data_IF_167827922422
#
_entry.id   IF_167827922422
#
_cell.length_a   1.000
_cell.length_b   1.000
_cell.length_c   1.000
_cell.angle_alpha   90.00
_cell.angle_beta   90.00
_cell.angle_gamma   90.00
#
_symmetry.space_group_name_H-M   'P 1'
#
loop_
_entity.id
_entity.type
_entity.pdbx_description
1 polymer ?
#
# COMPACT_ATOMS: atom_id res chain seq x y z
N UNK A 1 3.81 4.68 -5.53
CA UNK A 1 5.20 4.87 -5.59
C UNK A 1 5.84 6.06 -6.86
N UNK A 2 5.58 6.06 -8.00
CA UNK A 2 6.11 6.12 -8.96
C UNK A 2 6.28 7.53 -8.22
N UNK A 3 4.79 8.44 -8.43
CA UNK A 3 5.25 9.61 -8.10
C UNK A 3 5.63 10.64 -6.88
N UNK A 4 5.86 9.74 -6.12
CA UNK A 4 6.67 9.98 -4.79
C UNK A 4 8.36 10.30 -5.48
N UNK A 5 8.79 9.06 -5.90
CA UNK A 5 10.04 8.72 -6.55
C UNK A 5 10.36 9.77 -7.70
N UNK A 6 8.81 10.13 -8.69
CA UNK A 6 9.88 11.42 -9.17
C UNK A 6 9.68 12.72 -8.79
N UNK A 7 8.82 12.95 -7.75
CA UNK A 7 8.93 14.14 -7.24
C UNK A 7 10.17 14.23 -6.33
N UNK A 8 10.90 13.41 -5.85
CA UNK A 8 12.05 13.60 -4.75
C UNK A 8 13.74 13.73 -5.63
N UNK A 9 13.18 12.47 -6.34
CA UNK A 9 14.39 12.09 -7.16
C UNK A 9 14.34 12.10 -9.35
N UNK A 10 13.04 12.85 -9.36
CA UNK A 10 13.18 12.85 -11.26
C UNK A 10 12.60 11.60 -11.85
N UNK A 11 11.85 12.27 -13.08
CA UNK A 11 11.12 11.12 -14.05
C UNK A 11 11.90 9.75 -14.24
N UNK A 12 13.22 10.41 -14.95
CA UNK A 12 13.86 9.30 -14.96
C UNK A 12 14.55 8.13 -14.22
N UNK A 13 14.69 8.39 -13.00
CA UNK A 13 15.15 7.97 -11.80
C UNK A 13 13.54 7.37 -10.85
N UNK A 14 12.59 7.21 -11.37
CA UNK A 14 11.12 6.86 -10.86
C UNK A 14 11.09 5.67 -12.07
N UNK A 15 11.61 5.85 -13.41
CA UNK A 15 11.13 4.92 -14.77
C UNK A 15 12.13 4.27 -14.10
N UNK A 16 13.29 3.95 -13.90
CA UNK A 16 14.71 2.79 -13.65
C UNK A 16 14.34 2.35 -12.79
N UNK A 17 13.91 2.67 -11.98
CA UNK A 17 13.78 2.37 -9.96
C UNK A 17 12.46 1.16 -10.42
N UNK A 18 11.20 1.41 -11.15
CA UNK A 18 10.11 0.71 -11.14
C UNK A 18 10.27 -0.43 -11.38
N UNK A 19 11.45 -0.27 -13.34
CA UNK A 19 11.64 -1.28 -13.78
C UNK A 19 12.62 -2.35 -13.28
N UNK A 20 13.47 -1.35 -12.93
CA UNK A 20 14.36 -2.42 -12.09
C UNK A 20 13.44 -3.67 -11.18
N UNK A 21 12.89 -2.78 -10.10
CA UNK A 21 11.93 -3.68 -9.26
C UNK A 21 11.16 -4.30 -9.53
N UNK A 22 10.66 -4.49 -11.03
CA UNK A 22 9.31 -5.14 -11.21
C UNK A 22 10.27 -6.54 -12.20
N UNK A 23 11.66 -6.59 -12.49
CA UNK A 23 12.61 -7.37 -13.15
C UNK A 23 13.08 -8.36 -12.00
N UNK A 24 13.70 -7.55 -11.06
CA UNK A 24 14.61 -8.24 -10.15
C UNK A 24 13.85 -8.79 -9.00
N UNK A 25 12.25 -8.45 -8.54
CA UNK A 25 11.70 -8.55 -7.51
C UNK A 25 10.71 -9.33 -7.53
N UNK A 26 10.07 -10.86 -7.93
CA UNK A 26 9.46 -11.35 -7.78
C UNK A 26 8.07 -10.76 -6.89
N UNK A 27 7.20 -10.35 -7.54
CA UNK A 27 5.77 -9.91 -7.46
C UNK A 27 4.41 -9.94 -8.29
N UNK A 28 3.26 -10.06 -8.24
CA UNK A 28 2.13 -10.09 -8.21
C UNK A 28 1.42 -9.13 -8.90
N UNK A 29 1.10 -8.71 -9.67
CA UNK A 29 -0.11 -7.34 -10.00
C UNK A 29 -1.72 -8.27 -9.23
N UNK A 30 -1.89 -7.55 -8.66
CA UNK A 30 -3.49 -7.90 -7.33
C UNK A 30 -4.57 -7.03 -8.21
N UNK A 31 -5.68 -7.33 -9.08
CA UNK A 31 -6.73 -6.46 -9.83
C UNK A 31 -7.45 -6.34 -8.71
N UNK A 32 -7.93 -5.23 -8.87
CA UNK A 32 -8.71 -3.99 -7.59
C UNK A 32 -9.80 -4.74 -8.05
N UNK A 33 -10.92 -5.18 -7.11
CA UNK A 33 -12.13 -5.76 -8.03
C UNK A 33 -13.11 -4.84 -6.64
N UNK A 34 -14.41 -4.81 -7.17
CA UNK A 34 -15.37 -3.75 -6.28
C UNK A 34 -15.51 -4.63 -4.90
N UNK A 35 -15.32 -5.35 -4.17
CA UNK A 35 -15.71 -5.69 -3.25
C UNK A 35 -14.24 -5.35 -2.43
N UNK A 36 -12.87 -4.77 -3.09
CA UNK A 36 -11.70 -4.69 -2.54
C UNK A 36 -11.84 -3.24 -2.49
N UNK A 37 -12.77 -2.55 -3.53
CA UNK A 37 -13.60 -0.65 -3.45
C UNK A 37 -14.27 -0.73 -2.26
N UNK A 38 -15.32 -1.56 -2.10
CA UNK A 38 -16.91 -1.59 -1.08
C UNK A 38 -15.78 -1.46 0.17
N UNK A 39 -15.23 -2.28 0.62
CA UNK A 39 -14.13 -2.33 1.71
C UNK A 39 -13.22 -1.38 2.03
N UNK A 40 -12.74 -1.01 1.26
CA UNK A 40 -12.07 0.37 1.20
C UNK A 40 -12.42 1.68 1.52
N UNK A 41 -13.80 1.49 1.20
CA UNK A 41 -14.44 2.65 1.43
C UNK A 41 -15.53 2.43 2.56
N UNK A 42 -15.34 1.20 2.97
CA UNK A 42 -15.97 1.24 4.39
C UNK A 42 -14.68 1.65 5.24
N UNK A 43 -13.18 1.15 5.46
CA UNK A 43 -12.12 1.50 6.21
C UNK A 43 -12.02 3.12 6.60
N UNK A 44 -12.44 3.71 5.05
CA UNK A 44 -12.07 5.24 4.71
C UNK A 44 -13.05 6.01 5.68
N UNK A 45 -14.05 5.38 5.53
CA UNK A 45 -15.58 5.72 6.67
C UNK A 45 -15.31 5.96 7.74
N UNK A 46 -14.43 4.91 8.49
CA UNK A 46 -14.33 4.55 9.99
C UNK A 46 -13.15 4.89 10.14
N UNK A 47 -12.12 5.41 9.36
CA UNK A 47 -11.20 5.85 9.78
C UNK A 47 -10.46 7.53 9.31
N UNK A 48 -11.90 8.35 8.83
CA UNK A 48 -11.49 9.29 7.99
C UNK A 48 -10.52 10.27 7.66
N UNK A 49 -9.95 10.62 9.04
CA UNK A 49 -8.90 11.27 9.44
C UNK A 49 -7.55 10.99 9.54
N UNK A 50 -7.17 9.73 9.45
CA UNK A 50 -6.23 8.98 9.95
C UNK A 50 -5.74 8.28 8.58
N UNK A 51 -6.61 7.34 7.67
CA UNK A 51 -6.04 6.57 6.50
C UNK A 51 -6.28 7.08 5.27
N UNK A 52 -4.81 7.44 4.61
CA UNK A 52 -5.65 7.77 2.99
C UNK A 52 -6.48 6.81 2.25
N UNK A 53 -6.78 7.30 1.06
CA UNK A 53 -7.89 5.98 0.45
C UNK A 53 -7.20 5.05 0.00
N UNK A 54 -5.46 5.33 -0.06
CA UNK A 54 -4.71 4.57 -0.94
C UNK A 54 -3.80 3.44 -0.19
N UNK A 55 -4.21 3.95 1.79
CA UNK A 55 -4.07 2.80 2.51
C UNK A 55 -4.58 2.13 2.66
N UNK A 56 -6.50 2.47 3.01
CA UNK A 56 -7.25 1.94 2.67
C UNK A 56 -7.63 0.41 1.62
N UNK A 57 -7.38 0.86 0.47
CA UNK A 57 -7.01 -0.15 -0.94
C UNK A 57 -6.21 -1.17 -0.60
N UNK A 58 -4.79 -0.87 0.09
CA UNK A 58 -3.62 -1.91 0.89
C UNK A 58 -4.11 -2.75 1.40
N UNK A 59 -4.72 -1.88 2.84
CA UNK A 59 -5.01 -2.45 3.82
C UNK A 59 -6.23 -3.63 3.14
N UNK A 60 -7.37 -3.55 2.59
CA UNK A 60 -8.47 -4.39 2.02
C UNK A 60 -8.08 -5.47 0.95
N UNK A 61 -6.77 -5.11 0.05
CA UNK A 61 -6.19 -6.27 -0.64
C UNK A 61 -5.66 -7.12 0.43
N UNK A 62 -4.73 -6.63 1.59
CA UNK A 62 -4.18 -7.21 2.46
C UNK A 62 -4.81 -8.90 3.08
N UNK A 63 -6.30 -8.31 3.92
CA UNK A 63 -7.23 -8.66 4.20
C UNK A 63 -8.04 -9.51 3.33
N UNK A 64 -8.34 -9.26 2.00
CA UNK A 64 -8.79 -10.01 1.17
C UNK A 64 -7.61 -11.72 1.25
N UNK A 65 -6.38 -11.13 0.74
CA UNK A 65 -5.75 -12.13 0.56
C UNK A 65 -4.80 -12.61 1.23
N UNK A 66 -5.12 -12.55 3.10
CA UNK A 66 -4.85 -12.86 4.19
C UNK A 66 -3.23 -12.90 4.18
N UNK A 67 -2.91 -11.86 3.74
CA UNK A 67 -1.04 -11.91 3.64
C UNK A 67 -0.86 -10.66 4.73
N UNK A 68 0.58 -10.58 4.78
CA UNK A 68 1.51 -10.08 6.04
C UNK A 68 1.06 -8.22 5.07
N UNK A 69 0.81 -7.22 5.65
CA UNK A 69 0.82 -5.83 5.52
C UNK A 69 2.42 -5.70 5.98
N UNK A 70 3.12 -4.79 4.83
CA UNK A 70 4.52 -4.47 4.80
C UNK A 70 4.39 -2.75 4.73
N UNK A 71 4.69 -2.34 5.66
CA UNK A 71 4.48 -0.79 5.49
C UNK A 71 5.64 -0.09 6.67
N UNK A 72 5.90 1.33 6.31
CA UNK A 72 6.71 2.20 7.28
C UNK A 72 5.78 2.87 8.29
N UNK A 73 4.35 2.80 7.78
CA UNK A 73 3.88 3.75 8.36
C UNK A 73 3.65 3.70 9.50
N UNK A 74 4.10 4.72 10.65
CA UNK A 74 3.98 4.35 12.26
C UNK A 74 2.42 4.66 12.85
N UNK A 75 1.74 5.27 12.49
CA UNK A 75 0.01 5.69 13.04
C UNK A 75 -0.91 4.75 12.23
N UNK A 76 -0.80 3.58 12.22
CA UNK A 76 -1.69 2.64 11.51
C UNK A 76 -2.94 2.88 12.86
N UNK A 77 -3.96 2.54 12.80
CA UNK A 77 -4.75 2.72 13.49
C UNK A 77 -5.29 1.09 13.31
N UNK A 78 -5.29 0.55 15.20
CA UNK A 78 -5.64 -0.83 15.41
C UNK A 78 -6.75 -1.30 14.31
N UNK A 79 -6.17 -2.60 13.44
CA UNK A 79 -7.21 -3.19 12.41
C UNK A 79 -7.54 -4.49 12.90
N UNK A 80 -8.45 -4.90 13.59
CA UNK A 80 -8.98 -6.76 13.55
C UNK A 80 -8.51 -7.13 12.59
N UNK A 81 -7.25 -8.31 12.72
CA UNK A 81 -7.30 -9.51 11.80
C UNK A 81 -5.61 -8.72 10.43
N UNK A 82 -5.83 -7.52 10.78
CA UNK A 82 -4.56 -7.12 10.04
C UNK A 82 -2.96 -7.06 10.47
N UNK A 83 -2.23 -8.43 10.08
CA UNK A 83 -1.05 -8.84 10.65
C UNK A 83 -0.17 -7.36 9.63
N UNK A 84 0.56 -6.75 10.54
CA UNK A 84 1.59 -5.70 9.92
C UNK A 84 2.94 -6.06 10.40
N UNK A 85 3.82 -5.87 9.05
CA UNK A 85 5.13 -5.35 9.30
C UNK A 85 5.76 -4.28 8.96
N UNK A 86 6.43 -3.78 10.13
CA UNK A 86 6.68 -2.58 10.55
C UNK A 86 7.93 -2.49 10.15
N UNK A 87 9.09 -0.69 9.20
CA UNK A 87 9.86 -1.30 8.54
C UNK A 87 10.54 0.02 9.58
N UNK A 88 11.72 0.32 9.75
CA UNK A 88 12.24 1.40 10.37
C UNK A 88 13.22 1.76 9.47
N UNK A 89 13.72 2.77 8.61
CA UNK A 89 14.88 2.91 7.66
C UNK A 89 15.83 4.47 8.62
N UNK A 90 17.17 3.91 8.99
CA UNK A 90 17.44 5.25 9.53
C UNK A 90 17.99 5.73 8.39
#
# INVERSE_FOLDING_TARGET
MYFQLCRNRGKTHAETSINHFSKEIPHTLVHLDLGVEFRAGALKCEHREILSYADCMAIAVTLQLNATFHTTENDLPPLARLRVKKYSFE
#
